data_IF_816929148228
#
_entry.id   IF_816929148228
#
_cell.length_a   1.000
_cell.length_b   1.000
_cell.length_c   1.000
_cell.angle_alpha   90.00
_cell.angle_beta   90.00
_cell.angle_gamma   90.00
#
_symmetry.space_group_name_H-M   'P 1'
#
loop_
_entity.id
_entity.type
_entity.pdbx_description
1 polymer ?
#
# COMPACT_ATOMS: atom_id res chain seq x y z
N UNK A 1 35.30 3.06 23.35
CA UNK A 1 36.24 2.85 21.77
C UNK A 1 35.42 2.03 21.31
N UNK A 2 34.64 1.91 20.09
CA UNK A 2 34.10 1.14 19.83
C UNK A 2 33.49 1.75 18.25
N UNK A 3 34.45 1.24 17.19
CA UNK A 3 34.71 1.87 15.40
C UNK A 3 33.02 1.58 14.36
N UNK A 4 31.81 2.84 14.37
CA UNK A 4 31.32 2.99 13.57
C UNK A 4 31.98 2.32 12.30
N UNK A 5 31.91 1.21 11.83
CA UNK A 5 32.08 0.40 10.36
C UNK A 5 31.25 0.57 9.70
N UNK A 6 30.41 1.60 8.86
CA UNK A 6 29.07 1.71 7.98
C UNK A 6 30.08 1.51 6.92
N UNK A 7 30.00 -0.19 6.60
CA UNK A 7 30.55 -0.76 5.47
C UNK A 7 29.77 0.10 4.01
N UNK A 8 30.57 0.84 3.23
CA UNK A 8 30.14 1.24 1.78
C UNK A 8 30.26 0.38 1.02
N UNK A 9 29.04 -0.17 0.82
CA UNK A 9 29.12 -1.29 -0.43
C UNK A 9 29.64 -0.41 -1.53
N UNK A 10 30.68 -0.59 -2.23
CA UNK A 10 30.66 -0.30 -3.83
C UNK A 10 29.51 -0.31 -4.49
N UNK A 11 29.32 0.90 -5.50
CA UNK A 11 28.14 1.06 -6.47
C UNK A 11 28.50 0.06 -7.50
N UNK A 12 27.66 -0.70 -8.49
CA UNK A 12 27.49 -1.20 -9.11
C UNK A 12 27.71 -0.22 -10.66
N UNK A 13 29.05 -1.11 -11.40
CA UNK A 13 28.75 -0.19 -13.11
C UNK A 13 27.80 0.22 -13.90
N UNK A 14 27.08 -0.70 -13.76
CA UNK A 14 25.71 -0.13 -14.05
C UNK A 14 25.21 0.55 -13.23
N UNK A 15 24.62 0.49 -11.89
CA UNK A 15 23.93 1.80 -11.78
C UNK A 15 24.71 3.08 -11.71
N UNK A 16 26.31 2.94 -11.43
CA UNK A 16 27.04 4.33 -12.26
C UNK A 16 26.32 5.06 -13.70
N UNK A 17 26.05 4.11 -14.85
CA UNK A 17 25.72 4.45 -16.13
C UNK A 17 24.33 4.91 -16.19
N UNK A 18 23.33 3.93 -15.98
CA UNK A 18 22.42 4.47 -15.20
C UNK A 18 22.44 5.73 -14.54
N UNK A 19 22.54 6.42 -13.34
CA UNK A 19 22.89 7.45 -13.07
C UNK A 19 22.79 8.70 -13.88
N UNK A 20 24.12 8.11 -14.42
CA UNK A 20 24.96 8.83 -15.94
C UNK A 20 23.52 9.36 -16.94
N UNK A 21 23.12 8.43 -17.44
CA UNK A 21 22.49 8.71 -18.35
C UNK A 21 20.74 9.07 -17.60
N UNK A 22 20.46 9.16 -16.38
CA UNK A 22 19.45 10.10 -16.26
C UNK A 22 19.82 11.55 -15.80
N UNK A 23 20.50 11.89 -15.36
CA UNK A 23 20.77 12.79 -15.35
C UNK A 23 21.73 13.64 -16.96
N UNK A 24 22.08 12.82 -17.72
CA UNK A 24 22.35 13.90 -18.98
C UNK A 24 20.88 14.01 -19.51
N UNK A 25 19.76 12.70 -19.21
CA UNK A 25 18.47 13.01 -20.05
C UNK A 25 17.85 14.24 -19.71
N UNK A 26 18.06 14.20 -17.65
CA UNK A 26 17.59 15.09 -17.59
C UNK A 26 17.77 16.69 -17.91
N UNK A 27 19.09 16.96 -17.94
CA UNK A 27 19.94 18.46 -18.67
C UNK A 27 19.10 18.57 -19.79
N UNK A 28 19.61 17.53 -20.84
CA UNK A 28 18.48 17.80 -22.12
C UNK A 28 17.39 17.89 -21.82
N UNK A 29 16.46 17.35 -21.46
CA UNK A 29 15.03 17.65 -20.97
C UNK A 29 14.83 19.16 -21.16
N UNK A 30 15.73 20.28 -19.95
CA UNK A 30 15.56 21.06 -20.04
C UNK A 30 16.11 22.24 -21.04
N UNK A 31 17.57 21.38 -21.55
CA UNK A 31 17.82 22.80 -22.01
C UNK A 31 17.43 22.51 -23.70
N UNK A 32 16.78 21.50 -24.17
CA UNK A 32 16.61 21.25 -25.50
C UNK A 32 15.30 22.64 -25.89
N UNK A 33 14.09 22.64 -24.95
CA UNK A 33 13.08 23.70 -24.96
C UNK A 33 13.98 25.37 -25.13
N UNK A 34 15.02 25.54 -24.33
CA UNK A 34 15.66 26.71 -24.54
C UNK A 34 16.29 26.88 -25.56
N UNK A 35 16.93 25.92 -26.16
CA UNK A 35 17.85 26.19 -27.65
C UNK A 35 17.02 26.22 -28.53
N UNK A 36 15.63 25.37 -29.05
CA UNK A 36 14.96 25.16 -29.74
C UNK A 36 13.68 26.51 -29.98
N UNK A 37 13.20 27.08 -29.02
CA UNK A 37 12.19 27.92 -28.56
C UNK A 37 12.50 29.36 -28.09
N UNK A 38 13.69 29.34 -27.38
CA UNK A 38 14.43 30.58 -26.86
C UNK A 38 13.41 30.67 -25.64
N UNK A 39 13.07 32.13 -25.22
CA UNK A 39 12.53 32.21 -24.46
C UNK A 39 11.19 32.68 -24.58
N UNK A 40 10.73 31.79 -25.68
CA UNK A 40 9.01 31.79 -25.92
C UNK A 40 8.64 30.47 -25.43
N UNK A 41 9.79 29.64 -25.27
CA UNK A 41 9.53 28.29 -24.37
C UNK A 41 9.19 28.64 -23.02
N UNK A 42 9.43 29.71 -22.49
CA UNK A 42 8.77 29.76 -20.83
C UNK A 42 7.64 30.51 -20.79
N UNK A 43 7.40 30.93 -22.15
CA UNK A 43 5.99 31.42 -22.25
C UNK A 43 4.98 30.46 -22.05
N UNK A 44 5.38 29.44 -23.30
CA UNK A 44 4.83 28.33 -23.23
C UNK A 44 4.67 27.44 -22.21
N UNK A 45 5.71 27.41 -21.58
CA UNK A 45 5.84 26.49 -20.35
C UNK A 45 4.50 27.32 -18.76
N UNK A 46 4.99 28.37 -18.90
CA UNK A 46 3.68 29.28 -18.04
C UNK A 46 2.44 28.91 -18.72
N UNK A 47 2.13 29.10 -20.13
CA UNK A 47 0.58 28.48 -20.34
C UNK A 47 0.20 26.96 -20.00
N UNK A 48 1.04 26.35 -20.30
CA UNK A 48 1.09 24.83 -19.84
C UNK A 48 0.70 24.84 -18.19
N UNK A 49 1.69 25.00 -17.63
CA UNK A 49 0.86 25.19 -16.15
C UNK A 49 0.30 26.07 -15.61
N UNK A 50 -0.74 27.07 -16.64
CA UNK A 50 -1.63 27.80 -15.96
C UNK A 50 -2.96 26.92 -16.28
N UNK A 51 -2.84 26.43 -17.56
CA UNK A 51 -4.00 24.72 -18.09
C UNK A 51 -3.77 24.17 -17.34
N UNK A 52 -2.33 23.43 -16.83
CA UNK A 52 -2.65 22.23 -15.56
C UNK A 52 -3.34 22.77 -14.64
N UNK A 53 -3.23 23.84 -13.75
CA UNK A 53 -3.61 24.25 -12.96
C UNK A 53 -5.37 25.06 -12.88
N UNK A 54 -5.50 25.43 -14.05
CA UNK A 54 -7.40 25.14 -14.57
C UNK A 54 -7.64 23.97 -14.66
N UNK A 55 -7.58 23.03 -15.34
CA UNK A 55 -7.71 21.92 -15.50
C UNK A 55 -7.76 21.12 -14.29
N UNK A 56 -7.11 21.12 -13.09
CA UNK A 56 -7.08 20.71 -11.66
C UNK A 56 -8.13 21.12 -10.90
N UNK A 57 -8.55 22.65 -11.22
CA UNK A 57 -9.81 23.08 -10.59
C UNK A 57 -10.80 22.64 -11.17
N UNK A 58 -10.81 22.39 -12.62
CA UNK A 58 -11.77 22.25 -13.33
C UNK A 58 -12.15 20.36 -12.65
N UNK A 59 -11.32 19.86 -12.51
CA UNK A 59 -11.40 18.39 -12.03
C UNK A 59 -11.91 18.51 -10.49
N UNK A 60 -11.63 19.21 -9.54
CA UNK A 60 -11.95 19.59 -8.52
C UNK A 60 -13.59 19.42 -8.59
N UNK A 61 -14.09 20.74 -9.44
CA UNK A 61 -15.44 20.80 -9.41
C UNK A 61 -16.05 19.88 -9.87
N UNK A 62 -15.52 19.14 -10.86
CA UNK A 62 -16.10 18.01 -11.25
C UNK A 62 -16.56 16.54 -9.96
N UNK A 63 -15.63 16.36 -9.37
CA UNK A 63 -15.45 15.87 -8.04
C UNK A 63 -16.43 16.31 -7.11
N UNK A 64 -15.89 17.34 -6.14
CA UNK A 64 -17.34 18.33 -5.44
C UNK A 64 -18.60 18.89 -5.91
N UNK A 65 -19.00 18.68 -6.84
CA UNK A 65 -20.51 18.98 -7.35
C UNK A 65 -20.84 18.02 -8.28
N UNK A 66 -22.45 18.06 -7.91
CA UNK A 66 -23.34 17.45 -8.82
C UNK A 66 -24.21 17.50 -10.05
N UNK A 67 -24.15 16.91 -10.88
CA UNK A 67 -25.54 17.04 -12.05
C UNK A 67 -24.97 17.88 -13.00
N UNK A 68 -25.43 18.82 -13.81
CA UNK A 68 -24.38 19.62 -15.18
C UNK A 68 -23.67 20.39 -14.58
N UNK A 69 -23.28 21.22 -13.44
CA UNK A 69 -22.14 21.36 -13.01
C UNK A 69 -20.97 20.93 -12.71
N UNK A 70 -20.83 19.59 -12.67
CA UNK A 70 -20.21 18.40 -12.70
C UNK A 70 -19.62 18.29 -13.82
N UNK A 71 -20.78 18.26 -15.40
CA UNK A 71 -20.05 18.00 -16.93
C UNK A 71 -19.74 19.30 -16.95
N UNK A 72 -20.19 20.11 -16.73
CA UNK A 72 -19.23 21.83 -16.75
C UNK A 72 -17.97 21.73 -16.94
N UNK A 73 -17.91 21.53 -15.58
CA UNK A 73 -16.34 21.55 -15.23
C UNK A 73 -15.36 20.33 -15.61
N UNK A 74 -16.41 19.24 -16.17
CA UNK A 74 -15.16 17.97 -17.09
C UNK A 74 -14.93 18.52 -18.08
N UNK A 75 -15.75 19.20 -19.10
CA UNK A 75 -15.90 19.84 -20.45
C UNK A 75 -14.88 20.95 -20.21
N UNK A 76 -15.02 21.85 -19.14
CA UNK A 76 -13.85 23.03 -19.11
C UNK A 76 -12.77 22.58 -19.25
N UNK A 77 -12.29 21.28 -18.32
CA UNK A 77 -11.03 20.47 -18.07
C UNK A 77 -10.57 20.27 -19.51
N UNK A 78 -11.22 19.44 -20.02
CA UNK A 78 -11.24 18.81 -20.98
C UNK A 78 -10.87 20.14 -22.63
N UNK A 79 -11.36 21.07 -22.26
CA UNK A 79 -11.28 21.87 -23.33
C UNK A 79 -9.88 23.17 -22.98
N UNK A 80 -9.69 22.92 -21.91
CA UNK A 80 -8.24 23.77 -21.92
C UNK A 80 -7.34 23.13 -21.66
N UNK A 81 -7.70 21.80 -21.64
CA UNK A 81 -5.64 20.91 -21.84
C UNK A 81 -5.97 20.82 -23.82
N UNK A 82 -6.99 20.78 -24.27
CA UNK A 82 -7.41 20.58 -25.78
C UNK A 82 -6.51 22.12 -26.47
N UNK A 83 -7.11 23.34 -26.13
CA UNK A 83 -6.55 24.72 -26.06
C UNK A 83 -5.07 24.74 -26.00
N UNK A 84 -4.74 24.32 -24.54
CA UNK A 84 -3.11 24.30 -25.07
C UNK A 84 -2.40 23.40 -26.21
N UNK A 85 -3.11 22.12 -26.50
CA UNK A 85 -2.31 21.08 -27.14
C UNK A 85 -2.30 22.13 -28.80
N UNK A 86 -3.52 22.49 -28.88
CA UNK A 86 -3.60 23.11 -30.37
C UNK A 86 -2.83 24.06 -30.15
N UNK A 87 -2.13 25.06 -29.46
CA UNK A 87 -1.57 26.22 -29.65
C UNK A 87 0.22 25.62 -29.65
N UNK A 88 0.48 24.78 -28.66
CA UNK A 88 1.38 24.00 -29.05
C UNK A 88 1.87 23.43 -30.54
N UNK A 89 0.66 22.86 -31.16
CA UNK A 89 0.46 22.42 -32.88
C UNK A 89 0.71 23.63 -33.30
N UNK A 90 -0.11 24.67 -33.47
CA UNK A 90 0.15 25.74 -34.03
C UNK A 90 1.07 26.51 -34.08
N UNK A 91 1.94 26.63 -32.95
CA UNK A 91 3.74 27.04 -32.61
C UNK A 91 4.72 25.71 -33.46
N UNK A 92 4.10 24.60 -34.00
CA UNK A 92 4.92 23.55 -34.56
C UNK A 92 5.69 23.17 -33.61
N UNK A 93 5.70 23.10 -32.00
CA UNK A 93 6.81 22.60 -30.66
C UNK A 93 5.95 20.82 -30.55
N UNK A 94 4.87 20.56 -31.19
CA UNK A 94 4.23 19.98 -30.46
C UNK A 94 4.88 18.46 -30.37
N UNK A 95 6.23 18.14 -31.44
CA UNK A 95 6.84 17.39 -31.28
C UNK A 95 8.19 17.47 -30.25
N UNK A 96 7.73 18.79 -29.43
CA UNK A 96 8.87 19.09 -28.70
C UNK A 96 8.38 18.70 -27.18
N UNK A 97 7.23 19.12 -27.21
CA UNK A 97 6.62 18.16 -25.57
C UNK A 97 6.41 16.18 -25.94
N UNK A 98 6.13 15.76 -27.04
CA UNK A 98 6.81 14.32 -26.87
C UNK A 98 8.05 14.29 -26.50
N UNK A 99 9.19 14.54 -27.66
CA UNK A 99 10.56 14.32 -26.92
C UNK A 99 10.91 14.62 -25.48
N UNK A 100 10.42 15.73 -24.91
CA UNK A 100 10.85 16.19 -23.59
C UNK A 100 10.09 15.38 -22.29
N UNK A 101 8.99 14.23 -23.25
CA UNK A 101 7.72 13.23 -22.04
C UNK A 101 8.69 12.18 -22.11
N UNK A 102 9.38 11.88 -23.19
CA UNK A 102 10.20 10.50 -23.52
C UNK A 102 11.66 10.52 -22.73
N UNK A 103 12.13 11.69 -23.13
CA UNK A 103 13.11 12.30 -21.81
C UNK A 103 12.93 12.40 -20.16
N UNK A 104 11.74 12.71 -20.15
CA UNK A 104 11.66 12.59 -18.75
C UNK A 104 11.19 11.14 -18.28
N UNK A 105 10.93 10.37 -19.27
CA UNK A 105 10.21 9.12 -18.63
C UNK A 105 12.12 8.11 -18.90
N UNK A 106 12.72 8.37 -19.91
CA UNK A 106 14.26 7.67 -19.67
C UNK A 106 15.09 8.42 -18.32
N UNK A 107 14.74 9.29 -17.55
CA UNK A 107 15.01 10.03 -16.38
C UNK A 107 13.94 9.14 -15.30
N UNK A 108 13.11 8.68 -15.30
CA UNK A 108 12.49 7.97 -14.52
C UNK A 108 12.98 6.81 -14.73
N UNK A 109 13.20 5.89 -15.60
CA UNK A 109 13.64 4.60 -15.51
C UNK A 109 15.10 4.09 -15.16
N UNK A 110 15.90 5.25 -15.73
CA UNK A 110 17.25 5.05 -15.49
C UNK A 110 17.30 5.28 -13.85
N UNK A 111 17.44 6.52 -13.72
CA UNK A 111 16.93 6.88 -12.12
C UNK A 111 16.39 5.71 -11.27
N UNK A 112 15.90 5.41 -11.69
CA UNK A 112 15.06 3.89 -10.87
C UNK A 112 16.12 3.17 -11.07
N UNK A 113 16.44 2.32 -12.10
CA UNK A 113 17.99 1.49 -12.03
C UNK A 113 18.42 1.61 -11.62
N UNK A 114 19.18 2.79 -10.96
CA UNK A 114 20.17 3.42 -10.42
C UNK A 114 20.04 3.23 -9.20
N UNK A 115 18.86 3.97 -8.26
CA UNK A 115 18.71 3.74 -7.15
C UNK A 115 18.01 2.50 -6.83
N UNK A 116 17.74 1.90 -7.31
CA UNK A 116 16.98 0.02 -6.80
C UNK A 116 18.74 -0.51 -6.51
N UNK A 117 18.78 -0.80 -5.51
CA UNK A 117 19.74 -1.27 -4.34
C UNK A 117 19.72 -2.72 -4.49
N UNK A 118 21.00 -3.88 -5.02
CA UNK A 118 20.66 -5.17 -4.44
C UNK A 118 21.64 -5.04 -2.69
N UNK A 119 20.62 -4.32 -2.19
CA UNK A 119 21.38 -3.96 -1.12
C UNK A 119 20.59 -2.84 0.31
N UNK A 120 19.97 -3.29 0.46
CA UNK A 120 19.37 -2.61 2.34
C UNK A 120 17.92 -3.01 2.69
N UNK A 121 17.29 -3.63 1.88
CA UNK A 121 16.47 -4.10 2.58
C UNK A 121 16.79 -5.33 3.49
N UNK A 122 16.17 -4.89 5.03
CA UNK A 122 16.31 -6.30 6.08
C UNK A 122 15.13 -7.07 5.68
N UNK A 123 15.30 -8.30 4.49
CA UNK A 123 13.84 -9.08 4.14
C UNK A 123 14.36 -9.34 5.84
N UNK A 124 12.48 -9.97 5.68
CA UNK A 124 12.10 -10.38 7.38
C UNK A 124 12.91 -11.37 7.62
N UNK A 125 12.94 -11.75 8.70
CA UNK A 125 13.60 -13.12 8.97
C UNK A 125 12.92 -14.14 8.81
N UNK A 126 13.67 -15.31 8.07
CA UNK A 126 12.43 -16.40 8.05
C UNK A 126 12.93 -17.16 8.86
N UNK A 127 12.21 -18.14 9.36
CA UNK A 127 13.03 -19.48 10.29
C UNK A 127 12.41 -20.15 9.55
N UNK A 128 12.99 -21.54 9.63
CA UNK A 128 12.72 -22.66 8.63
C UNK A 128 12.38 -23.75 9.88
N UNK A 129 11.57 -24.00 9.77
CA UNK A 129 10.50 -24.64 10.70
C UNK A 129 10.24 -26.56 9.85
N UNK A 130 9.65 -26.99 10.86
CA UNK A 130 9.86 -28.34 10.05
C UNK A 130 7.85 -28.27 9.65
N UNK A 131 7.87 -29.02 8.24
CA UNK A 131 6.14 -29.09 7.58
C UNK A 131 5.13 -29.15 8.78
N UNK A 132 3.86 -28.93 8.72
CA UNK A 132 3.10 -29.32 9.73
C UNK A 132 2.43 -30.51 9.49
N UNK A 133 2.13 -30.67 10.92
CA UNK A 133 1.28 -32.50 11.03
C UNK A 133 0.24 -32.56 10.69
N UNK A 134 -0.64 -31.42 11.26
CA UNK A 134 -1.89 -31.40 11.28
C UNK A 134 -2.82 -30.50 10.83
N UNK A 135 -2.47 -29.57 9.57
CA UNK A 135 -3.14 -28.25 9.25
C UNK A 135 -4.38 -28.65 9.32
N UNK A 136 -4.70 -27.49 9.67
CA UNK A 136 -6.38 -27.15 9.36
C UNK A 136 -6.66 -26.24 8.73
N UNK A 137 -7.70 -26.12 8.00
CA UNK A 137 -7.75 -25.40 7.25
C UNK A 137 -8.91 -24.30 6.46
N UNK A 138 -9.91 -23.42 7.03
CA UNK A 138 -10.70 -23.05 6.64
C UNK A 138 -11.27 -22.17 5.33
N UNK A 139 -12.11 -22.57 4.56
CA UNK A 139 -11.88 -21.82 3.28
C UNK A 139 -13.67 -21.74 2.86
N UNK A 140 -13.66 -19.97 2.74
CA UNK A 140 -14.92 -20.31 2.01
C UNK A 140 -15.43 -19.69 0.19
N UNK A 141 -15.38 -21.05 0.00
CA UNK A 141 -15.96 -21.03 -1.40
C UNK A 141 -16.57 -20.06 -1.92
N UNK A 142 -17.17 -19.02 -1.60
CA UNK A 142 -17.67 -17.18 -2.13
C UNK A 142 -16.42 -16.28 -2.39
N UNK A 143 -15.72 -16.60 -1.97
CA UNK A 143 -14.55 -15.58 -1.74
C UNK A 143 -14.09 -15.08 -2.70
N UNK A 144 -13.67 -14.14 -3.74
CA UNK A 144 -12.44 -13.40 -4.89
C UNK A 144 -13.53 -14.47 -5.96
N UNK A 145 -14.50 -14.74 -5.96
CA UNK A 145 -15.85 -14.78 -7.39
C UNK A 145 -15.14 -16.30 -7.01
N UNK A 146 -15.30 -17.15 -6.13
CA UNK A 146 -15.53 -18.95 -6.51
C UNK A 146 -13.84 -19.31 -6.42
N UNK A 147 -12.78 -18.29 -6.49
CA UNK A 147 -11.47 -19.03 -6.12
C UNK A 147 -11.14 -20.44 -5.53
N UNK A 148 -11.53 -20.90 -4.12
CA UNK A 148 -11.56 -21.76 -3.88
C UNK A 148 -12.26 -22.87 -4.65
N UNK A 149 -13.32 -23.20 -5.06
CA UNK A 149 -13.71 -24.25 -6.72
C UNK A 149 -12.46 -24.02 -7.50
N UNK A 150 -12.74 -22.51 -7.75
CA UNK A 150 -11.62 -23.01 -9.39
C UNK A 150 -10.52 -22.96 -9.49
N UNK A 151 -9.73 -23.03 -8.30
CA UNK A 151 -8.39 -23.84 -8.12
C UNK A 151 -8.13 -24.67 -7.64
N UNK A 152 -9.31 -25.55 -7.43
CA UNK A 152 -9.27 -26.93 -6.50
C UNK A 152 -8.76 -26.65 -5.31
N UNK A 153 -8.83 -25.90 -4.44
CA UNK A 153 -7.81 -25.80 -3.35
C UNK A 153 -8.21 -26.32 -1.99
N UNK A 154 -9.34 -27.47 -2.16
CA UNK A 154 -9.69 -28.41 -1.27
C UNK A 154 -9.35 -29.10 -1.76
N UNK A 155 -9.69 -30.02 -2.78
CA UNK A 155 -8.62 -30.94 -3.08
C UNK A 155 -7.24 -31.05 -3.12
N UNK A 156 -6.60 -29.81 -3.69
CA UNK A 156 -5.23 -29.48 -3.36
C UNK A 156 -4.25 -29.73 -2.15
N UNK A 157 -5.46 -29.59 -0.42
CA UNK A 157 -4.85 -29.29 0.70
C UNK A 157 -5.06 -30.34 1.11
N UNK A 158 -6.32 -30.99 0.90
CA UNK A 158 -6.51 -32.23 1.27
C UNK A 158 -5.67 -33.60 0.95
N UNK A 159 -5.00 -33.43 -0.12
CA UNK A 159 -3.84 -34.35 -0.55
C UNK A 159 -2.58 -33.93 -0.08
N UNK A 160 -2.30 -33.03 0.34
CA UNK A 160 -1.16 -32.47 1.50
C UNK A 160 -1.16 -32.95 2.71
N UNK A 161 -2.40 -33.62 3.29
CA UNK A 161 -2.47 -33.66 4.51
C UNK A 161 -3.39 -33.14 5.10
N UNK A 162 -3.97 -31.72 4.44
CA UNK A 162 -4.65 -30.74 5.32
C UNK A 162 -5.76 -31.51 5.33
N UNK A 163 -6.66 -30.84 7.04
CA UNK A 163 -8.28 -31.05 7.32
C UNK A 163 -8.92 -29.22 6.96
N UNK A 164 -9.83 -29.75 5.88
CA UNK A 164 -10.42 -28.51 5.30
C UNK A 164 -12.12 -28.04 5.81
N UNK A 165 -12.20 -27.29 5.80
CA UNK A 165 -13.59 -26.97 6.70
C UNK A 165 -14.25 -25.87 5.45
N UNK A 166 -15.18 -26.04 4.85
CA UNK A 166 -15.61 -25.12 3.71
C UNK A 166 -16.53 -24.34 4.76
N UNK A 167 -16.66 -23.02 4.91
CA UNK A 167 -18.07 -22.12 5.17
C UNK A 167 -19.23 -22.36 4.64
N UNK A 168 -19.78 -22.71 4.88
CA UNK A 168 -21.46 -22.50 4.58
C UNK A 168 -22.17 -21.22 4.33
N UNK A 169 -22.80 -20.41 3.68
CA UNK A 169 -23.49 -19.34 3.74
C UNK A 169 -24.99 -19.31 4.80
N UNK A 170 -25.49 -20.65 4.55
CA UNK A 170 -26.71 -21.12 4.57
C UNK A 170 -26.43 -21.33 6.07
N UNK A 171 -25.23 -21.68 6.57
CA UNK A 171 -25.69 -22.16 8.04
C UNK A 171 -23.98 -21.33 8.82
N UNK A 172 -24.52 -20.06 8.72
CA UNK A 172 -23.23 -19.36 9.52
C UNK A 172 -22.55 -20.06 10.67
N UNK A 173 -21.24 -20.05 10.55
CA UNK A 173 -20.67 -20.51 12.03
C UNK A 173 -19.55 -19.65 12.22
N UNK A 174 -19.58 -19.43 13.44
CA UNK A 174 -18.23 -19.04 14.34
C UNK A 174 -16.75 -19.60 13.96
N UNK A 175 -16.16 -18.76 13.10
CA UNK A 175 -14.75 -18.80 12.64
C UNK A 175 -13.97 -19.26 13.30
N UNK A 176 -13.94 -18.29 14.65
CA UNK A 176 -12.83 -18.38 15.74
C UNK A 176 -13.37 -19.38 16.43
N UNK A 177 -14.49 -20.00 16.79
CA UNK A 177 -14.76 -21.24 17.94
C UNK A 177 -14.60 -22.29 16.64
N UNK A 178 -14.50 -22.64 15.36
CA UNK A 178 -13.62 -23.23 14.64
C UNK A 178 -12.53 -23.49 14.62
N UNK A 179 -11.78 -22.64 14.66
CA UNK A 179 -10.34 -21.96 15.06
C UNK A 179 -9.63 -22.91 16.55
N UNK A 180 -10.44 -22.78 17.32
CA UNK A 180 -10.44 -23.53 19.07
C UNK A 180 -10.10 -24.44 18.26
N UNK A 181 -11.87 -25.08 18.43
CA UNK A 181 -12.38 -26.24 18.58
C UNK A 181 -10.97 -27.19 17.59
N UNK A 182 -10.50 -26.57 16.55
CA UNK A 182 -8.89 -27.63 16.12
C UNK A 182 -7.76 -27.31 16.49
N UNK A 183 -7.42 -26.66 17.52
CA UNK A 183 -6.64 -26.72 18.13
C UNK A 183 -6.58 -27.84 19.29
N UNK A 184 -7.86 -27.61 19.65
CA UNK A 184 -8.01 -28.55 20.64
C UNK A 184 -8.04 -30.17 19.95
N UNK A 185 -8.33 -30.28 19.37
CA UNK A 185 -8.22 -32.04 18.49
C UNK A 185 -6.87 -31.65 17.68
N UNK A 186 -5.71 -30.89 18.45
CA UNK A 186 -4.39 -31.27 17.45
C UNK A 186 -4.20 -30.50 16.31
N UNK A 187 -4.73 -30.11 15.99
CA UNK A 187 -4.19 -28.79 14.94
C UNK A 187 -2.88 -28.26 15.39
N UNK A 188 -2.02 -28.27 14.36
CA UNK A 188 -0.75 -27.36 14.98
C UNK A 188 -0.22 -26.27 13.74
N UNK A 189 -1.72 -25.96 12.73
CA UNK A 189 -1.32 -25.12 12.08
C UNK A 189 -2.94 -24.70 11.34
N UNK A 190 -2.93 -23.40 11.65
CA UNK A 190 -4.58 -22.79 11.03
C UNK A 190 -4.19 -22.25 9.92
N UNK A 191 -4.95 -22.21 8.75
CA UNK A 191 -4.92 -21.57 7.51
C UNK A 191 -6.53 -20.88 6.85
N UNK A 192 -6.62 -19.88 6.48
CA UNK A 192 -7.71 -19.16 5.93
C UNK A 192 -7.34 -18.92 4.38
N UNK A 193 -8.39 -19.53 3.18
CA UNK A 193 -9.12 -19.06 2.43
C UNK A 193 -9.75 -18.13 2.45
N UNK A 194 -9.76 -17.26 2.82
CA UNK A 194 -11.05 -16.04 2.65
C UNK A 194 -10.64 -14.62 2.33
N UNK A 195 -11.51 -13.85 2.90
CA UNK A 195 -11.30 -12.07 3.09
C UNK A 195 -10.49 -12.13 4.24
N UNK A 196 -10.00 -10.80 4.47
CA UNK A 196 -9.04 -10.10 5.28
C UNK A 196 -10.07 -9.69 6.60
N UNK A 197 -10.92 -10.01 6.64
CA UNK A 197 -11.88 -9.76 8.09
C UNK A 197 -11.47 -11.65 8.83
N UNK A 198 -12.15 -12.66 7.69
CA UNK A 198 -11.96 -13.99 7.93
C UNK A 198 -10.37 -14.21 8.45
N UNK A 199 -9.26 -13.75 7.85
CA UNK A 199 -8.60 -13.83 8.33
C UNK A 199 -7.74 -13.47 9.76
N UNK A 200 -8.07 -12.17 10.16
CA UNK A 200 -8.07 -11.00 11.30
C UNK A 200 -8.71 -12.32 12.46
N UNK A 201 -9.67 -13.13 12.10
CA UNK A 201 -10.22 -13.74 13.66
C UNK A 201 -9.64 -15.20 13.70
N UNK A 202 -9.16 -15.54 12.49
CA UNK A 202 -8.20 -17.30 12.91
C UNK A 202 -6.69 -16.46 13.21
N UNK A 203 -6.02 -15.75 12.65
CA UNK A 203 -4.85 -14.85 12.57
C UNK A 203 -4.81 -14.16 14.41
N UNK A 204 -6.31 -13.90 15.16
CA UNK A 204 -6.06 -13.70 16.41
C UNK A 204 -6.01 -15.07 17.06
N UNK A 205 -6.65 -15.84 16.82
CA UNK A 205 -6.70 -17.84 17.76
C UNK A 205 -5.52 -17.92 17.37
N UNK A 206 -4.75 -17.64 16.35
CA UNK A 206 -3.32 -18.54 16.00
C UNK A 206 -2.36 -18.04 16.76
N UNK A 207 -2.51 -16.75 17.41
CA UNK A 207 -1.38 -15.71 17.86
C UNK A 207 -1.89 -15.69 19.33
N UNK A 208 -2.87 -16.04 19.74
CA UNK A 208 -3.25 -16.77 21.29
C UNK A 208 -2.56 -17.78 21.41
N UNK A 209 -2.48 -18.49 20.77
CA UNK A 209 -1.91 -19.59 20.98
C UNK A 209 -0.48 -20.61 20.68
N UNK A 210 0.02 -19.03 19.99
CA UNK A 210 1.49 -19.33 19.28
C UNK A 210 1.34 -20.71 18.27
N UNK A 211 0.24 -20.30 17.57
CA UNK A 211 0.46 -21.88 16.50
C UNK A 211 0.73 -21.15 14.50
N UNK A 212 1.54 -21.71 14.14
CA UNK A 212 1.58 -20.75 13.01
C UNK A 212 0.23 -20.79 11.82
N UNK A 213 0.38 -19.40 11.66
CA UNK A 213 -1.09 -18.78 10.47
C UNK A 213 -0.34 -19.19 9.36
N UNK A 214 -1.23 -19.55 8.53
CA UNK A 214 -1.16 -19.94 6.58
C UNK A 214 -2.48 -18.75 5.92
N UNK A 215 -2.15 -18.01 5.30
CA UNK A 215 -2.99 -17.54 4.53
C UNK A 215 -3.10 -18.30 2.91
N UNK A 216 -4.39 -18.29 2.92
CA UNK A 216 -3.99 -18.10 1.22
C UNK A 216 -5.30 -17.85 0.31
N UNK A 217 -4.46 -16.84 -0.55
CA UNK A 217 -4.85 -15.21 -1.45
C UNK A 217 -6.17 -15.68 -1.88
N UNK A 218 -7.41 -16.26 -1.60
CA UNK A 218 -8.73 -16.79 -2.09
C UNK A 218 -9.78 -15.40 -2.21
N UNK A 219 -9.42 -14.34 -1.28
CA UNK A 219 -10.15 -13.23 -1.03
C UNK A 219 -10.16 -12.59 -1.91
N UNK A 220 -11.03 -11.35 -2.32
CA UNK A 220 -11.12 -10.24 -3.30
C UNK A 220 -10.40 -9.59 -3.36
N UNK A 221 -9.53 -8.78 -2.35
CA UNK A 221 -8.61 -7.66 -2.04
C UNK A 221 -7.05 -8.52 -1.85
N UNK A 222 -7.53 -9.33 -0.74
CA UNK A 222 -6.09 -9.76 -0.41
C UNK A 222 -4.88 -8.75 -0.07
N UNK A 223 -5.46 -7.77 0.51
CA UNK A 223 -3.96 -6.73 0.99
C UNK A 223 -2.83 -7.71 1.93
N UNK A 224 -3.72 -8.25 2.93
CA UNK A 224 -2.47 -9.14 4.07
C UNK A 224 -1.29 -10.12 2.86
N UNK A 225 -2.43 -10.90 1.99
CA UNK A 225 -1.15 -11.93 1.41
C UNK A 225 -0.73 -11.36 0.13
N UNK A 226 -0.54 -10.11 -0.22
CA UNK A 226 0.21 -9.14 -1.14
C UNK A 226 1.51 -8.40 -0.39
N UNK A 227 0.92 -8.21 0.83
CA UNK A 227 2.51 -7.93 1.63
C UNK A 227 3.23 -9.35 2.32
N UNK A 228 2.46 -9.87 2.29
CA UNK A 228 3.25 -11.33 2.63
C UNK A 228 4.26 -11.95 0.98
N UNK A 229 3.66 -11.28 -0.01
CA UNK A 229 4.46 -11.91 -0.94
C UNK A 229 3.65 -13.07 -1.37
N UNK A 230 2.25 -13.06 -1.35
CA UNK A 230 1.68 -14.46 -1.98
C UNK A 230 1.66 -13.92 -3.95
N UNK A 231 0.87 -15.10 -3.89
CA UNK A 231 0.57 -14.81 -5.56
C UNK A 231 -0.63 -14.50 -5.35
N UNK A 232 -1.36 -13.67 -5.91
CA UNK A 232 -2.89 -13.08 -6.14
C UNK A 232 -3.58 -13.63 -6.96
N UNK A 233 -3.14 -13.96 -8.40
CA UNK A 233 -3.91 -14.66 -9.36
C UNK A 233 -3.87 -16.28 -9.17
N UNK A 234 -3.29 -16.28 -8.44
CA UNK A 234 -2.78 -18.13 -8.63
C UNK A 234 -2.78 -18.82 -7.17
N UNK A 235 -3.79 -18.89 -6.26
CA UNK A 235 -3.91 -18.65 -5.03
C UNK A 235 -3.52 -20.31 -4.24
N UNK A 236 -3.77 -21.01 -5.19
CA UNK A 236 -2.54 -22.24 -5.32
C UNK A 236 -1.21 -22.84 -5.06
N UNK A 237 -0.96 -21.40 -5.24
CA UNK A 237 0.55 -21.40 -4.93
C UNK A 237 0.95 -21.68 -3.41
N UNK A 238 -0.14 -20.87 -2.65
CA UNK A 238 0.09 -20.43 -1.27
C UNK A 238 0.56 -21.89 -0.50
N UNK A 239 -0.53 -23.24 -0.92
CA UNK A 239 -0.30 -24.40 -0.44
C UNK A 239 0.88 -25.18 -0.32
N UNK A 240 2.25 -24.43 -1.28
CA UNK A 240 3.34 -24.75 -1.30
C UNK A 240 3.60 -24.64 -0.16
N UNK A 241 3.40 -24.05 0.97
CA UNK A 241 3.98 -23.46 2.55
C UNK A 241 3.49 -25.57 3.04
N UNK A 242 2.81 -26.23 3.00
CA UNK A 242 2.29 -26.92 3.91
C UNK A 242 3.35 -28.04 3.82
N UNK A 243 4.71 -28.03 2.63
CA UNK A 243 5.47 -28.94 2.26
C UNK A 243 6.81 -28.60 2.39
N UNK A 244 6.84 -27.56 1.48
CA UNK A 244 8.01 -26.37 1.55
C UNK A 244 7.92 -25.21 1.75
N UNK A 245 7.76 -24.56 3.49
CA UNK A 245 7.55 -23.06 3.98
C UNK A 245 8.67 -22.71 4.84
N UNK A 246 8.62 -21.11 5.35
CA UNK A 246 9.09 -20.98 6.24
C UNK A 246 8.13 -19.76 7.30
N UNK A 247 8.57 -19.62 7.73
CA UNK A 247 7.66 -18.36 8.95
C UNK A 247 8.12 -17.59 9.60
N UNK A 248 7.51 -16.13 9.42
CA UNK A 248 7.97 -14.97 9.48
C UNK A 248 7.01 -14.66 11.16
N UNK A 249 7.32 -13.78 11.44
CA UNK A 249 7.56 -12.88 12.68
C UNK A 249 6.23 -11.86 12.19
N UNK A 250 4.90 -11.21 12.38
CA UNK A 250 4.40 -10.11 11.74
C UNK A 250 3.88 -9.38 13.15
N UNK A 251 3.85 -8.54 12.98
CA UNK A 251 2.61 -7.96 14.28
C UNK A 251 1.32 -8.15 13.39
N UNK A 252 0.95 -7.89 14.91
CA UNK A 252 -1.05 -7.41 14.85
C UNK A 252 -1.53 -6.32 15.43
N UNK A 253 -2.72 -5.83 14.55
CA UNK A 253 -2.92 -4.42 14.89
C UNK A 253 -4.35 -4.87 16.10
N UNK A 254 -4.86 -4.30 17.21
CA UNK A 254 -6.08 -4.11 18.40
C UNK A 254 -6.46 -3.16 18.04
N UNK A 255 -7.74 -2.74 17.88
CA UNK A 255 -8.82 -2.16 18.05
C UNK A 255 -9.88 -2.18 19.19
N UNK A 256 -10.04 -1.93 20.26
CA UNK A 256 -10.67 -2.27 21.24
C UNK A 256 -10.45 -4.19 21.76
N UNK A 257 -11.78 -4.87 21.52
CA UNK A 257 -11.45 -6.01 21.82
C UNK A 257 -11.45 -6.71 20.34
N UNK A 258 -10.84 -6.31 18.90
CA UNK A 258 -11.12 -6.62 17.49
C UNK A 258 -9.25 -6.90 17.04
N UNK A 259 -9.34 -7.47 16.73
CA UNK A 259 -7.96 -7.85 15.93
C UNK A 259 -8.13 -7.44 14.62
N UNK A 260 -6.99 -6.35 13.76
CA UNK A 260 -7.00 -6.68 12.01
C UNK A 260 -5.47 -6.79 11.67
N UNK A 261 -5.46 -7.13 10.78
CA UNK A 261 -4.36 -7.58 9.82
C UNK A 261 -3.72 -6.49 9.14
N UNK A 262 -4.79 -5.51 8.83
CA UNK A 262 -4.26 -4.28 7.31
C UNK A 262 -4.52 -3.28 8.05
N UNK A 263 -5.85 -2.87 8.38
CA UNK A 263 -6.26 -1.29 8.87
C UNK A 263 -7.31 -1.13 9.33
N UNK A 264 -7.77 0.17 10.04
CA UNK A 264 -8.92 0.18 10.48
C UNK A 264 -9.30 1.34 10.16
N UNK A 265 -10.48 1.73 9.19
CA UNK A 265 -10.53 3.58 9.21
C UNK A 265 -11.70 3.68 9.96
N UNK A 266 -11.64 4.88 10.35
CA UNK A 266 -12.75 6.15 10.97
C UNK A 266 -13.29 7.10 10.49
N UNK A 267 -14.52 7.89 10.56
CA UNK A 267 -15.09 9.38 9.42
C UNK A 267 -15.31 8.99 8.38
N UNK A 268 -14.85 9.72 7.45
CA UNK A 268 -15.62 10.01 6.25
C UNK A 268 -15.51 8.70 5.26
N UNK A 269 -14.37 7.58 5.31
CA UNK A 269 -14.17 6.65 5.15
C UNK A 269 -14.59 5.43 5.30
N UNK A 270 -14.90 5.23 6.98
CA UNK A 270 -15.56 4.85 7.29
C UNK A 270 -17.23 4.47 6.66
N UNK A 271 -17.84 5.60 6.91
CA UNK A 271 -19.00 5.90 6.32
C UNK A 271 -19.05 5.11 4.56
N UNK A 272 -18.39 5.53 3.83
CA UNK A 272 -18.17 5.03 2.02
C UNK A 272 -18.25 3.47 2.10
N UNK A 273 -17.51 2.91 3.35
CA UNK A 273 -17.56 1.25 2.96
C UNK A 273 -18.88 0.82 3.75
N UNK A 274 -19.61 1.80 4.63
CA UNK A 274 -20.89 0.64 5.29
C UNK A 274 -22.13 1.37 4.05
N UNK A 275 -21.65 2.18 2.65
CA UNK A 275 -22.84 2.14 2.39
C UNK A 275 -23.26 0.30 1.49
N UNK A 276 -24.29 0.22 1.69
CA UNK A 276 -25.00 -0.74 0.75
C UNK A 276 -24.32 -0.75 -0.69
N UNK A 277 -24.48 0.46 -1.45
CA UNK A 277 -24.27 0.46 -2.40
C UNK A 277 -22.57 0.24 -2.42
N UNK A 278 -21.94 0.39 -1.66
CA UNK A 278 -20.08 -0.11 -2.11
C UNK A 278 -19.95 -1.74 -2.39
N UNK A 279 -20.70 -2.15 -1.79
CA UNK A 279 -20.60 -4.03 -2.30
C UNK A 279 -20.73 -4.03 -3.86
N UNK A 280 -21.48 -3.49 -4.13
CA UNK A 280 -22.07 -3.86 -5.87
C UNK A 280 -21.33 -2.82 -7.01
N UNK A 281 -21.04 -1.26 -6.47
CA UNK A 281 -20.43 -0.55 -7.36
C UNK A 281 -19.58 0.50 -6.49
N UNK A 282 -18.41 -0.14 -6.10
CA UNK A 282 -17.08 0.56 -5.37
C UNK A 282 -17.06 1.63 -6.23
N UNK A 283 -16.76 2.22 -7.55
CA UNK A 283 -16.04 3.06 -7.88
C UNK A 283 -17.40 4.10 -7.98
N UNK A 284 -18.39 3.84 -8.60
CA UNK A 284 -19.38 4.70 -8.24
C UNK A 284 -19.96 5.27 -7.18
N UNK A 285 -19.82 4.79 -6.26
CA UNK A 285 -20.33 4.95 -4.33
C UNK A 285 -19.26 6.10 -4.38
N UNK A 286 -17.96 5.69 -4.63
CA UNK A 286 -16.96 6.71 -3.69
C UNK A 286 -17.12 8.14 -4.75
N UNK A 287 -17.29 8.10 -6.69
CA UNK A 287 -17.49 9.24 -6.78
C UNK A 287 -18.68 10.08 -6.90
N UNK A 288 -19.68 9.10 -6.14
CA UNK A 288 -21.35 9.75 -5.63
C UNK A 288 -20.80 10.55 -4.04
N UNK A 289 -20.17 9.79 -3.66
CA UNK A 289 -20.19 10.51 -2.11
C UNK A 289 -19.32 11.46 -1.72
N UNK A 290 -17.96 11.63 -3.03
CA UNK A 290 -16.92 12.21 -2.84
C UNK A 290 -17.09 13.54 -2.71
N UNK A 291 -18.16 14.21 -2.92
CA UNK A 291 -18.54 15.61 -2.73
C UNK A 291 -18.86 16.10 -1.68
N UNK A 292 -20.07 14.99 -1.09
CA UNK A 292 -19.81 15.72 0.32
C UNK A 292 -19.07 15.37 1.49
N UNK A 293 -18.35 14.29 1.31
CA UNK A 293 -16.96 13.92 1.71
C UNK A 293 -16.08 15.00 1.73
N UNK A 294 -15.53 15.75 0.65
CA UNK A 294 -14.93 16.89 0.63
C UNK A 294 -15.41 18.25 0.82
N UNK A 295 -16.54 18.61 0.73
CA UNK A 295 -17.29 20.09 0.75
C UNK A 295 -18.39 19.72 2.29
N UNK A 296 -18.45 18.85 2.77
CA UNK A 296 -19.38 18.55 4.32
C UNK A 296 -18.34 17.65 5.26
N UNK A 297 -18.53 18.48 6.61
CA UNK A 297 -18.00 17.77 7.37
C UNK A 297 -19.10 16.38 7.86
N UNK A 298 -18.78 15.66 7.45
CA UNK A 298 -19.97 14.49 7.47
C UNK A 298 -19.28 13.57 8.39
N UNK A 299 -20.44 13.14 9.70
CA UNK A 299 -19.53 12.70 10.84
C UNK A 299 -19.49 13.03 11.99
N UNK A 300 -18.94 12.11 12.61
CA UNK A 300 -18.25 12.36 13.81
C UNK A 300 -17.01 13.33 14.28
N UNK A 301 -16.89 14.49 14.80
CA UNK A 301 -15.57 15.24 15.05
C UNK A 301 -14.67 14.15 15.94
N UNK A 302 -13.68 13.83 14.83
CA UNK A 302 -12.86 12.88 15.45
C UNK A 302 -11.84 13.82 15.97
N UNK A 303 -10.98 13.16 16.98
CA UNK A 303 -9.77 13.57 17.49
C UNK A 303 -8.55 12.32 17.68
N UNK A 304 -7.60 12.55 17.07
CA UNK A 304 -6.65 11.08 17.41
C UNK A 304 -5.17 11.65 17.99
N UNK A 305 -4.99 10.82 19.63
CA UNK A 305 -4.23 11.04 20.10
C UNK A 305 -3.30 10.19 20.89
N UNK A 306 -1.78 10.16 21.00
CA UNK A 306 -0.68 9.11 21.08
C UNK A 306 0.12 9.65 21.37
N UNK A 307 1.39 8.84 21.67
CA UNK A 307 2.84 9.39 21.76
C UNK A 307 3.72 10.11 20.40
N UNK A 308 3.95 10.95 20.73
CA UNK A 308 4.38 11.94 19.50
C UNK A 308 3.22 11.71 18.30
N UNK A 309 1.94 11.80 18.37
CA UNK A 309 0.72 11.52 17.23
C UNK A 309 -0.16 12.59 18.31
N UNK A 310 -0.78 13.95 17.71
CA UNK A 310 -1.80 14.43 17.72
C UNK A 310 -2.53 15.17 16.64
N UNK A 311 -3.65 15.01 15.87
CA UNK A 311 -4.30 15.25 14.79
C UNK A 311 -5.97 15.82 15.56
N UNK A 312 -6.05 17.10 14.78
CA UNK A 312 -7.52 17.57 15.32
C UNK A 312 -8.41 17.70 14.11
N UNK A 313 -9.26 17.32 14.37
CA UNK A 313 -10.51 17.40 13.63
C UNK A 313 -10.44 16.71 12.22
N UNK A 314 -9.47 15.63 12.26
CA UNK A 314 -9.51 15.09 10.77
C UNK A 314 -10.63 14.61 10.37
N UNK A 315 -11.26 14.46 8.79
CA UNK A 315 -12.08 14.26 8.23
C UNK A 315 -12.29 12.75 7.79
N UNK A 316 -11.15 11.93 8.01
CA UNK A 316 -11.24 10.98 7.60
C UNK A 316 -9.37 10.42 8.53
N UNK A 317 -9.27 9.24 9.33
CA UNK A 317 -8.38 8.51 10.19
C UNK A 317 -8.02 7.02 9.47
N UNK A 318 -7.30 6.63 9.02
CA UNK A 318 -6.59 5.86 8.75
C UNK A 318 -5.35 4.90 9.78
N UNK A 319 -5.54 4.02 10.50
CA UNK A 319 -4.46 3.32 11.59
C UNK A 319 -4.56 1.67 10.97
N UNK A 320 -3.45 1.61 10.10
CA UNK A 320 -2.36 0.90 9.96
C UNK A 320 -1.85 -0.57 10.46
N UNK A 321 -2.07 -1.56 10.64
CA UNK A 321 -0.63 -2.45 11.37
C UNK A 321 0.54 -2.74 10.19
N UNK A 322 1.55 -1.94 11.01
CA UNK A 322 2.56 -0.90 10.21
C UNK A 322 2.35 -0.43 9.19
N UNK A 323 2.98 0.55 8.92
CA UNK A 323 2.82 1.96 7.45
C UNK A 323 2.94 1.40 6.53
N UNK A 324 1.88 2.13 5.81
CA UNK A 324 1.95 2.32 4.75
C UNK A 324 3.61 2.58 3.99
N UNK A 325 3.30 1.96 2.46
CA UNK A 325 4.59 3.00 1.78
C UNK A 325 4.06 4.01 1.44
N UNK A 326 5.08 5.34 1.47
CA UNK A 326 4.39 6.73 1.70
C UNK A 326 5.09 6.80 0.19
N UNK A 327 5.09 5.60 -0.90
CA UNK A 327 5.22 6.64 -1.97
C UNK A 327 3.76 6.52 -3.26
N UNK A 328 2.59 5.58 -2.60
CA UNK A 328 1.56 5.56 -2.83
C UNK A 328 0.24 6.06 -2.19
N UNK A 329 -0.05 6.95 -1.70
CA UNK A 329 -0.15 8.00 -0.06
C UNK A 329 -2.30 7.80 -0.72
N UNK A 330 -2.17 7.76 -1.87
CA UNK A 330 -3.86 7.47 -2.21
C UNK A 330 -4.19 6.09 -2.53
N UNK A 331 -3.04 5.29 -2.73
CA UNK A 331 -3.55 4.14 -3.43
C UNK A 331 -3.63 3.01 -2.14
N UNK A 332 -2.86 3.27 -1.17
CA UNK A 332 -2.72 2.26 0.08
C UNK A 332 -2.47 0.73 -0.40
N UNK A 333 -1.10 0.64 -1.22
CA UNK A 333 -0.55 0.18 -2.05
C UNK A 333 -0.07 -1.30 -1.28
N UNK A 334 0.72 -1.20 -0.64
CA UNK A 334 1.30 -2.11 0.42
C UNK A 334 2.19 -1.86 1.72
N UNK A 335 2.33 -2.49 2.49
CA UNK A 335 3.28 -1.91 3.48
C UNK A 335 4.52 -3.02 2.90
N UNK A 336 6.15 -2.27 3.50
CA UNK A 336 6.91 -2.89 3.28
C UNK A 336 7.39 -3.80 3.99
N UNK A 337 6.88 -3.56 5.16
CA UNK A 337 7.32 -4.79 6.78
C UNK A 337 6.43 -4.48 7.74
N UNK A 338 6.23 -6.12 7.89
CA UNK A 338 4.97 -6.64 8.64
C UNK A 338 5.39 -6.58 10.39
N UNK A 339 6.39 -5.93 10.37
CA UNK A 339 7.30 -6.62 11.87
C UNK A 339 8.03 -5.30 12.13
N UNK A 340 7.43 -3.91 11.98
CA UNK A 340 8.29 -2.58 12.57
C UNK A 340 7.69 -2.37 14.04
N UNK A 341 6.51 -3.16 14.59
CA UNK A 341 6.27 -2.98 16.46
C UNK A 341 5.50 -1.48 16.26
N UNK A 342 5.23 -0.93 15.01
CA UNK A 342 4.77 0.81 15.21
C UNK A 342 3.28 0.50 14.09
N UNK A 343 2.12 1.02 14.53
CA UNK A 343 1.46 1.69 13.99
C UNK A 343 1.21 2.58 12.72
N UNK A 344 0.72 2.81 11.75
CA UNK A 344 0.97 3.83 10.85
C UNK A 344 -0.69 4.59 11.03
N UNK A 345 0.07 6.24 11.18
CA UNK A 345 -1.54 6.53 11.56
C UNK A 345 -1.36 8.11 10.28
N UNK A 346 -2.69 7.51 9.67
CA UNK A 346 -2.81 8.92 8.24
C UNK A 346 -4.04 9.70 8.75
N UNK A 347 -3.94 10.89 8.66
CA UNK A 347 -5.15 11.57 8.79
C UNK A 347 -4.88 12.84 7.72
N UNK A 348 -6.42 12.75 7.27
CA UNK A 348 -6.92 13.64 5.95
C UNK A 348 -7.49 14.45 6.69
N UNK A 349 -6.83 15.70 6.09
CA UNK A 349 -7.81 17.16 6.22
C UNK A 349 -7.54 17.79 5.27
N UNK A 350 -8.95 18.14 4.68
CA UNK A 350 -9.47 18.71 3.36
C UNK A 350 -9.46 19.81 3.34
N UNK A 351 -9.04 21.04 3.31
CA UNK A 351 -9.70 22.55 3.70
C UNK A 351 -9.72 23.05 2.28
N UNK A 352 -9.03 23.00 0.90
CA UNK A 352 -9.13 23.41 -0.38
C UNK A 352 -9.05 22.48 -1.46
N UNK A 353 -9.61 22.70 -2.60
CA UNK A 353 -9.05 21.99 -4.26
C UNK A 353 -7.56 21.96 -3.91
N UNK A 354 -6.32 22.55 -3.61
CA UNK A 354 -5.13 22.83 -3.88
C UNK A 354 -4.71 21.73 -2.75
N UNK A 355 -5.37 21.41 -1.68
CA UNK A 355 -4.79 20.76 -0.87
C UNK A 355 -5.17 19.16 -1.23
N UNK A 356 -6.45 18.74 -1.97
CA UNK A 356 -6.75 17.83 -2.53
C UNK A 356 -6.31 17.47 -3.85
N UNK A 357 -5.64 18.13 -4.37
CA UNK A 357 -5.07 18.52 -5.54
C UNK A 357 -3.61 17.30 -5.55
N UNK A 358 -2.98 17.57 -4.05
CA UNK A 358 -1.77 17.89 -3.62
C UNK A 358 -1.71 16.39 -3.37
N UNK A 359 -2.76 16.06 -2.46
CA UNK A 359 -3.22 14.40 -1.90
C UNK A 359 -2.85 13.53 -3.58
N UNK A 360 -3.94 13.98 -4.74
CA UNK A 360 -4.18 12.78 -5.78
C UNK A 360 -2.87 12.86 -6.46
N UNK A 361 -1.39 13.87 -6.33
CA UNK A 361 -0.55 13.82 -6.86
C UNK A 361 0.41 13.14 -6.06
N UNK A 362 0.12 12.70 -4.78
CA UNK A 362 1.23 11.62 -4.09
C UNK A 362 1.83 12.79 -3.51
N UNK A 363 2.15 14.15 -3.51
CA UNK A 363 2.89 14.87 -2.83
C UNK A 363 2.38 14.99 -1.22
N UNK A 364 3.72 15.41 -0.71
CA UNK A 364 2.94 15.76 1.27
C UNK A 364 1.97 16.95 0.68
N UNK A 365 1.04 16.79 1.28
CA UNK A 365 0.14 17.55 0.87
C UNK A 365 0.15 18.55 2.66
N UNK A 366 -0.16 19.36 3.03
CA UNK A 366 -0.63 19.78 4.10
C UNK A 366 -1.90 19.59 5.19
N UNK A 367 -2.47 18.80 3.79
CA UNK A 367 -4.23 18.15 4.33
C UNK A 367 -3.85 16.69 4.69
N UNK A 368 -2.64 16.39 4.57
CA UNK A 368 -2.15 14.81 5.12
C UNK A 368 -1.16 14.93 6.39
N UNK A 369 -1.61 14.26 6.90
CA UNK A 369 -0.47 14.10 8.41
C UNK A 369 -0.38 12.29 8.52
N UNK A 370 1.18 12.11 8.15
CA UNK A 370 1.30 10.60 8.65
C UNK A 370 2.14 11.19 9.94
N UNK A 371 2.22 9.70 10.57
CA UNK A 371 2.41 9.53 12.01
C UNK A 371 2.58 8.00 12.04
N UNK A 372 3.72 7.87 13.14
CA UNK A 372 3.74 6.55 13.48
C UNK A 372 3.76 6.30 15.45
N UNK A 373 3.28 5.12 15.93
CA UNK A 373 3.11 5.16 17.17
C UNK A 373 2.62 3.42 17.55
N UNK A 374 3.30 2.92 18.77
CA UNK A 374 2.52 1.77 19.32
C UNK A 374 1.29 1.78 19.75
N UNK A 375 0.40 2.94 20.28
CA UNK A 375 -0.82 3.08 20.42
C UNK A 375 -1.52 4.50 20.25
N UNK A 376 -2.22 4.68 19.82
CA UNK A 376 -3.13 5.83 19.63
C UNK A 376 -4.78 5.40 19.99
N UNK A 377 -5.08 6.87 20.47
CA UNK A 377 -6.77 6.55 20.77
C UNK A 377 -7.34 7.70 20.07
N UNK A 378 -8.76 7.42 19.15
CA UNK A 378 -9.42 8.08 18.53
C UNK A 378 -10.89 8.69 19.69
N UNK A 379 -10.68 9.54 19.48
CA UNK A 379 -11.70 10.46 20.31
C UNK A 379 -12.70 10.89 19.32
N UNK A 380 -14.22 10.51 19.32
CA UNK A 380 -15.44 11.76 18.95
C UNK A 380 -16.41 12.33 20.10
N UNK A 381 -16.77 13.29 19.14
CA UNK A 381 -18.01 13.63 19.77
C UNK A 381 -19.30 13.36 20.04
N UNK A 382 -19.30 11.76 19.68
CA UNK A 382 -20.35 10.85 19.71
C UNK A 382 -19.83 10.04 20.74
N UNK A 383 -20.99 9.20 21.50
CA UNK A 383 -21.04 8.47 22.28
C UNK A 383 -20.84 6.78 21.45
N UNK A 384 -20.53 6.59 19.96
CA UNK A 384 -20.09 5.22 19.63
C UNK A 384 -19.34 6.11 18.02
N UNK A 385 -18.46 5.55 17.55
CA UNK A 385 -17.98 5.49 16.15
C UNK A 385 -18.28 4.72 15.19
N UNK A 386 -18.74 5.04 14.02
CA UNK A 386 -18.43 4.02 12.93
C UNK A 386 -17.00 3.52 12.47
N UNK A 387 -16.41 2.12 12.22
CA UNK A 387 -15.58 1.79 11.54
C UNK A 387 -15.54 1.23 10.92
N UNK A 388 -14.69 1.28 9.96
CA UNK A 388 -14.32 -0.02 9.17
C UNK A 388 -12.89 -0.68 9.47
N UNK A 389 -13.30 -2.07 9.64
CA UNK A 389 -11.75 -2.86 10.23
C UNK A 389 -11.50 -4.36 9.51
N UNK A 390 -10.67 -4.12 8.97
CA UNK A 390 -10.11 -4.78 7.66
C UNK A 390 -11.15 -4.92 6.16
N UNK A 391 -11.91 -3.63 6.52
CA UNK A 391 -12.89 -3.73 5.39
C UNK A 391 -14.66 -4.16 5.90
N UNK A 392 -14.50 -4.49 6.69
CA UNK A 392 -15.91 -4.56 7.70
C UNK A 392 -16.35 -3.39 8.45
N UNK A 393 -17.85 -3.44 8.71
CA UNK A 393 -18.23 -1.91 9.12
C UNK A 393 -19.02 -2.54 10.41
N UNK A 394 -18.38 -1.42 11.32
CA UNK A 394 -18.68 -2.01 12.75
C UNK A 394 -18.92 -0.63 13.72
N UNK A 395 -19.86 -0.43 14.42
CA UNK A 395 -19.77 0.60 15.51
C UNK A 395 -19.09 0.58 17.04
N UNK A 396 -18.20 1.11 17.21
CA UNK A 396 -17.69 0.80 18.54
C UNK A 396 -17.24 2.13 19.65
N UNK A 397 -17.82 2.01 20.93
CA UNK A 397 -18.16 3.19 21.55
C UNK A 397 -16.67 3.74 21.73
N UNK A 398 -16.74 4.73 22.02
CA UNK A 398 -15.90 6.09 22.12
C UNK A 398 -15.26 6.31 23.44
N UNK A 399 -13.97 6.46 24.31
CA UNK A 399 -12.48 6.55 22.67
C UNK A 399 -12.46 5.44 22.46
N UNK A 400 -12.27 5.26 21.52
CA UNK A 400 -11.24 3.60 20.32
C UNK A 400 -10.13 3.91 20.94
N UNK A 401 -9.26 2.87 21.22
CA UNK A 401 -8.05 2.53 21.59
C UNK A 401 -7.30 1.85 20.16
N UNK A 402 -6.56 2.16 19.74
CA UNK A 402 -5.85 1.32 18.26
C UNK A 402 -4.42 1.05 19.18
N UNK A 403 -4.03 -0.64 18.87
CA UNK A 403 -2.92 -0.61 19.43
C UNK A 403 -2.25 -1.77 18.73
N UNK A 404 -0.57 -1.57 18.64
CA UNK A 404 0.08 -2.95 18.03
C UNK A 404 0.58 -4.23 18.80
N UNK A 405 0.49 -5.18 18.39
CA UNK A 405 1.13 -6.50 19.28
C UNK A 405 2.51 -6.69 18.19
N UNK A 406 3.51 -6.38 18.94
CA UNK A 406 4.31 -6.86 18.13
C UNK A 406 5.21 -8.24 17.86
N UNK A 407 5.15 -8.76 16.48
CA UNK A 407 5.95 -10.08 16.46
C UNK A 407 5.02 -11.17 16.80
N UNK A 408 3.61 -10.93 16.97
CA UNK A 408 2.39 -11.59 17.65
C UNK A 408 1.87 -13.04 16.86
N UNK A 409 2.03 -12.59 15.48
CA UNK A 409 1.57 -13.69 14.84
C UNK A 409 3.18 -14.57 14.05
N UNK A 410 2.73 -15.60 14.15
CA UNK A 410 3.70 -16.66 13.34
C UNK A 410 2.98 -16.98 12.16
N UNK A 411 2.80 -16.58 10.68
CA UNK A 411 2.88 -16.62 9.98
C UNK A 411 3.71 -17.62 8.58
N UNK A 412 3.03 -18.95 8.35
CA UNK A 412 3.41 -19.28 7.46
C UNK A 412 3.59 -19.49 6.15
N UNK A 413 4.51 -19.26 5.48
CA UNK A 413 4.68 -18.93 3.37
C UNK A 413 5.04 -19.92 2.87
N UNK A 414 4.76 -19.87 1.34
CA UNK A 414 5.80 -20.50 0.51
C UNK A 414 7.31 -19.99 0.54
N UNK A 415 8.28 -20.57 0.41
CA UNK A 415 9.65 -20.24 0.41
C UNK A 415 9.92 -19.50 -0.85
N UNK A 416 9.27 -19.57 -1.67
CA UNK A 416 9.07 -19.18 -3.21
C UNK A 416 7.79 -17.94 -3.06
N UNK A 417 7.92 -17.06 -3.10
CA UNK A 417 6.98 -15.95 -3.50
C UNK A 417 7.19 -14.88 -4.25
N UNK A 418 6.58 -15.31 -5.34
CA UNK A 418 6.54 -14.21 -6.60
C UNK A 418 6.17 -12.83 -6.74
N UNK A 419 5.15 -12.78 -5.98
CA UNK A 419 4.69 -11.23 -5.37
C UNK A 419 5.57 -10.57 -4.39
N UNK A 420 6.52 -11.12 -3.84
CA UNK A 420 7.19 -9.95 -2.72
C UNK A 420 7.59 -8.36 -3.61
N UNK A 421 6.78 -7.29 -3.32
CA UNK A 421 6.46 -6.28 -3.67
C UNK A 421 7.93 -5.55 -4.37
N UNK A 422 8.75 -5.50 -5.14
CA UNK A 422 9.85 -4.36 -5.36
C UNK A 422 9.62 -3.19 -4.80
N UNK A 423 9.79 -2.59 -4.14
CA UNK A 423 10.12 -1.55 -3.43
C UNK A 423 10.43 -0.73 -4.59
N UNK A 424 10.17 0.57 -5.33
CA UNK A 424 10.56 1.40 -6.21
C UNK A 424 11.26 2.48 -5.36
N UNK A 425 12.21 2.71 -5.85
CA UNK A 425 13.06 3.86 -4.71
C UNK A 425 12.67 5.15 -5.28
N UNK A 426 12.52 6.12 -4.53
CA UNK A 426 12.39 7.58 -4.81
C UNK A 426 13.25 8.37 -5.44
N UNK A 427 13.52 9.05 -6.62
CA UNK A 427 14.28 9.82 -7.41
C UNK A 427 14.65 10.91 -6.72
N UNK A 428 15.82 9.91 -6.07
CA UNK A 428 16.73 11.31 -5.12
C UNK A 428 18.08 11.43 -6.03
N UNK A 429 17.77 12.87 -6.03
CA UNK A 429 18.43 13.79 -6.88
C UNK A 429 20.39 13.52 -6.57
N UNK A 430 20.36 13.81 -5.27
CA UNK A 430 21.63 13.84 -4.31
C UNK A 430 22.60 12.79 -4.47
N UNK A 431 21.04 11.73 -4.10
CA UNK A 431 22.18 10.16 -4.49
C UNK A 431 22.66 9.95 -6.18
N UNK A 432 21.45 10.36 -6.72
CA UNK A 432 21.86 10.14 -8.35
C UNK A 432 23.25 10.86 -8.74
N UNK A 433 23.40 12.28 -8.16
CA UNK A 433 24.51 12.98 -8.28
C UNK A 433 25.48 12.18 -8.01
N UNK A 434 25.85 11.80 -6.87
CA UNK A 434 26.46 11.51 -6.15
C UNK A 434 27.36 9.83 -6.81
N UNK A 435 26.17 9.03 -6.97
CA UNK A 435 26.20 7.78 -8.18
C UNK A 435 27.31 8.04 -9.54
N UNK A 436 26.52 9.17 -9.94
CA UNK A 436 27.47 9.25 -11.27
C UNK A 436 28.59 9.78 -10.92
N UNK A 437 29.15 10.69 -10.38
CA UNK A 437 30.14 11.45 -9.70
C UNK A 437 31.43 10.31 -9.27
N UNK A 438 30.61 9.41 -8.71
CA UNK A 438 31.76 8.09 -7.85
C UNK A 438 32.81 7.58 -9.10
N UNK A 439 34.10 8.20 -9.07
CA UNK A 439 35.42 7.26 -9.80
C UNK A 439 35.26 6.37 -9.19
N UNK A 440 35.63 5.27 -9.85
CA UNK A 440 35.43 3.50 -9.48
C UNK A 440 37.03 3.35 -8.48
N UNK A 441 36.61 3.02 -7.35
CA UNK A 441 37.53 2.44 -6.56
C UNK A 441 37.09 0.79 -6.89
N UNK A 442 38.01 0.09 -7.62
CA UNK A 442 37.83 -0.93 -7.87
C UNK A 442 38.60 -1.58 -6.64
N UNK A 443 37.86 -2.12 -5.60
CA UNK A 443 38.42 -2.98 -4.65
C UNK A 443 39.21 -4.33 -5.25
N UNK A 444 40.02 -4.10 -5.94
CA UNK A 444 40.76 -5.81 -6.33
C UNK A 444 40.84 -6.59 -5.54
N UNK A 445 40.21 -7.80 -5.51
CA UNK A 445 40.40 -8.83 -4.30
C UNK A 445 41.61 -9.21 -4.30
N UNK A 446 42.21 -9.11 -3.21
CA UNK A 446 43.41 -9.39 -2.21
C UNK A 446 43.33 -10.68 -2.47
N UNK A 447 44.08 -12.15 -3.39
CA UNK A 447 44.28 -13.33 -3.10
C UNK A 447 44.52 -13.42 -2.20
N UNK A 448 43.77 -14.30 -1.19
CA UNK A 448 44.71 -15.12 0.23
C UNK A 448 45.54 -16.08 -0.09
N UNK A 449 46.83 -16.21 -0.60
CA UNK A 449 47.90 -16.90 -0.68
C UNK A 449 47.51 -18.31 0.93
N UNK A 450 47.77 -19.78 0.84
CA UNK A 450 47.49 -20.07 2.10
C UNK A 450 49.01 -20.43 2.05
N UNK A 451 49.08 -20.01 3.90
CA UNK A 451 50.22 -20.64 4.21
C UNK A 451 49.87 -21.91 5.01
N UNK A 452 51.09 -22.47 5.02
CA UNK A 452 51.19 -24.16 5.24
C UNK A 452 50.86 -24.27 6.85
#
# INVERSE_FOLDING_TARGET
>A
MGGDDTGHRGSSRTQRWAARLAIAAAVVAVALPLVVAGFRSLGLAAVALAGLALSAAGLWWALSRRGLVRWLAVALAVAVQGAVIALFVAFGLFWLVIVVLVLWAVVCFEGWAALTEDGGRVAPVEYRTPAPERPFLIMNPRSGGGKVGRFGLREKAEALGAQVVLLDPAHPRDVAALARDALANGADLLGVAGGDGTQALVADVAAEHDVPFMVISAGTRNHFALDLGLDRENPATCLDALADGVELRVDLGRVGEHTFVNNVSFGAYAEVVQSPAYRDDKIGTILRMLPDVLTHHIGSRLRVRGPGVSIDSPQAVLVSNNPYSTDDPVGLGHRERLDTGVLGVLGVNVDNAAQAAELIRGRRSSGLTVATAQDVVIHADTPEVEVGIDGEALSLPTPVRCAIRPQALRVRVPRSRPGVPRTRPRLDWRRLRDLALAHGRVSGGAGTTPAR
#
